data_IF_833255915876
#
_entry.id   IF_833255915876
#
_cell.length_a   1.000
_cell.length_b   1.000
_cell.length_c   1.000
_cell.angle_alpha   90.00
_cell.angle_beta   90.00
_cell.angle_gamma   90.00
#
_symmetry.space_group_name_H-M   'P 1'
#
loop_
_entity.id
_entity.type
_entity.pdbx_description
1 polymer ?
#
# COMPACT_ATOMS: atom_id res chain seq x y z
N UNK A 1 -23.83 -9.97 -10.72
CA UNK A 1 -21.89 -10.44 -10.80
C UNK A 1 -21.15 -9.63 -10.27
N UNK A 2 -20.65 -9.79 -9.66
CA UNK A 2 -19.38 -8.82 -8.90
C UNK A 2 -18.61 -8.02 -9.93
N UNK A 3 -18.12 -6.79 -10.13
CA UNK A 3 -17.18 -6.72 -10.66
C UNK A 3 -15.81 -7.40 -10.80
N UNK A 4 -15.06 -7.23 -11.25
CA UNK A 4 -13.72 -7.76 -11.50
C UNK A 4 -12.38 -6.69 -11.15
N UNK A 5 -11.98 -6.59 -9.67
CA UNK A 5 -11.10 -5.53 -9.47
C UNK A 5 -9.74 -5.71 -9.96
N UNK A 6 -9.14 -4.14 -11.17
CA UNK A 6 -7.87 -4.58 -11.62
C UNK A 6 -6.80 -4.59 -10.38
N UNK A 7 -6.85 -4.22 -9.29
CA UNK A 7 -5.86 -4.08 -8.31
C UNK A 7 -6.78 -4.41 -7.09
N UNK A 8 -6.07 -6.20 -6.54
CA UNK A 8 -7.56 -6.33 -5.70
C UNK A 8 -6.84 -6.16 -4.09
N UNK A 9 -5.71 -5.93 -3.68
CA UNK A 9 -4.98 -5.73 -2.48
C UNK A 9 -4.96 -4.66 -2.05
N UNK A 10 -6.07 -4.12 -1.04
CA UNK A 10 -5.35 -2.96 -0.43
C UNK A 10 -4.75 -3.20 0.64
N UNK A 11 -3.94 -2.05 0.63
CA UNK A 11 -2.38 -2.43 1.15
C UNK A 11 -1.95 -0.98 2.15
N UNK A 12 -2.22 -1.13 3.31
CA UNK A 12 -1.79 0.51 4.51
C UNK A 12 -0.94 -0.26 5.30
N UNK A 13 0.06 0.56 5.61
CA UNK A 13 1.41 0.29 6.40
C UNK A 13 1.42 2.00 7.01
N UNK A 14 2.57 1.84 8.24
CA UNK A 14 3.01 3.26 8.81
C UNK A 14 4.26 2.39 8.68
N UNK A 15 5.05 3.60 8.15
CA UNK A 15 6.52 3.43 8.77
C UNK A 15 7.41 4.65 9.55
N UNK A 16 7.75 4.22 10.46
CA UNK A 16 8.40 4.82 11.35
C UNK A 16 10.11 4.63 10.46
N UNK A 17 10.76 5.98 11.23
CA UNK A 17 11.64 6.66 11.01
C UNK A 17 11.81 6.51 9.58
N UNK A 18 11.37 6.98 8.57
CA UNK A 18 11.32 6.94 6.98
C UNK A 18 12.95 7.22 6.51
N UNK A 19 13.51 6.54 5.76
CA UNK A 19 14.62 7.55 5.35
C UNK A 19 14.48 8.45 3.77
N UNK A 20 13.16 8.33 3.27
CA UNK A 20 12.87 9.16 2.16
C UNK A 20 11.62 9.67 2.79
N UNK A 21 11.39 11.46 2.05
CA UNK A 21 9.91 12.04 2.48
C UNK A 21 9.59 11.81 1.52
N UNK A 22 8.16 12.19 1.73
CA UNK A 22 6.46 12.01 1.40
C UNK A 22 6.80 11.82 -0.35
N UNK A 23 7.51 13.26 -0.87
CA UNK A 23 7.54 13.24 -2.15
C UNK A 23 8.56 11.85 -3.06
N UNK A 24 9.43 11.87 -2.64
CA UNK A 24 10.34 10.77 -2.92
C UNK A 24 9.58 9.21 -3.16
N UNK A 25 8.89 9.26 -1.94
CA UNK A 25 7.95 7.86 -1.65
C UNK A 25 6.64 7.17 -2.68
N UNK A 26 6.39 8.80 -2.95
CA UNK A 26 5.18 8.55 -3.43
C UNK A 26 5.60 8.20 -5.05
N UNK A 27 6.99 8.90 -5.35
CA UNK A 27 7.58 8.75 -6.57
C UNK A 27 8.09 7.38 -6.60
N UNK A 28 8.68 6.97 -6.29
CA UNK A 28 9.03 5.38 -6.22
C UNK A 28 8.40 4.46 -6.49
N UNK A 29 7.04 4.78 -5.55
CA UNK A 29 5.81 3.57 -6.14
C UNK A 29 5.27 3.80 -7.44
N UNK A 30 5.07 5.34 -7.93
CA UNK A 30 4.43 5.45 -9.24
C UNK A 30 5.51 5.19 -9.77
N UNK A 31 6.80 5.08 -10.04
CA UNK A 31 7.81 4.89 -10.83
C UNK A 31 7.61 2.94 -11.08
N UNK A 32 7.45 2.62 -10.07
CA UNK A 32 8.38 1.05 -10.19
C UNK A 32 7.58 -0.17 -9.43
N UNK A 33 6.15 0.29 -8.89
CA UNK A 33 5.51 -0.82 -8.64
C UNK A 33 3.74 -0.37 -9.46
N UNK A 34 3.19 -1.45 -9.54
CA UNK A 34 1.82 -1.33 -10.46
C UNK A 34 0.46 -1.49 -9.67
N UNK A 35 0.09 -0.50 -9.35
CA UNK A 35 -1.41 -0.22 -8.76
C UNK A 35 -1.78 0.95 -8.92
N UNK A 36 -3.07 1.37 -7.92
CA UNK A 36 -3.45 2.83 -8.02
C UNK A 36 -4.05 3.36 -6.52
N UNK A 37 -4.74 3.95 -6.61
CA UNK A 37 -5.19 5.03 -5.61
C UNK A 37 -4.17 4.92 -4.51
N UNK A 38 -2.76 5.35 -4.93
CA UNK A 38 -1.55 5.68 -3.92
C UNK A 38 -1.60 6.89 -2.70
N UNK A 39 -1.60 6.58 -1.77
CA UNK A 39 -2.08 7.86 -0.90
C UNK A 39 -0.47 7.72 0.20
N UNK A 40 0.41 8.81 -0.02
CA UNK A 40 1.59 8.85 0.57
C UNK A 40 1.78 9.95 1.93
N UNK A 41 1.78 9.84 3.12
CA UNK A 41 1.52 11.54 4.03
C UNK A 41 2.29 11.14 4.90
N UNK A 42 3.13 12.00 5.18
CA UNK A 42 3.54 12.01 6.58
C UNK A 42 4.89 12.91 6.36
N UNK A 43 5.86 12.30 7.54
CA UNK A 43 7.26 13.00 7.46
C UNK A 43 8.25 11.58 7.92
N UNK A 44 9.23 11.79 8.59
CA UNK A 44 10.42 10.99 8.71
C UNK A 44 9.68 10.66 10.15
N UNK A 45 8.97 10.91 10.45
CA UNK A 45 8.88 10.12 11.87
C UNK A 45 7.89 9.15 11.99
N UNK A 46 6.89 9.51 11.20
CA UNK A 46 5.31 8.90 10.84
C UNK A 46 5.10 8.99 9.52
N UNK A 47 5.27 8.19 8.44
CA UNK A 47 4.75 7.86 6.83
C UNK A 47 3.52 7.23 6.77
N UNK A 48 2.35 7.21 6.42
CA UNK A 48 1.69 6.74 5.91
C UNK A 48 1.26 6.02 4.29
N UNK A 49 1.22 5.01 4.06
CA UNK A 49 1.09 4.60 2.99
C UNK A 49 -0.20 3.92 2.60
N UNK A 50 -0.76 3.93 1.55
CA UNK A 50 -1.72 3.53 1.13
C UNK A 50 -1.58 3.33 -0.09
N UNK A 51 -2.22 1.74 -0.91
CA UNK A 51 -1.84 1.44 -2.30
C UNK A 51 -3.07 0.35 -2.81
N UNK A 52 -3.29 -0.15 -3.84
CA UNK A 52 -4.38 -0.92 -4.06
C UNK A 52 -3.31 -1.81 -5.44
N UNK A 53 -2.79 -2.67 -4.87
CA UNK A 53 -2.02 -3.51 -5.46
C UNK A 53 -2.42 -4.81 -5.83
N UNK A 54 -1.99 -5.51 -7.33
CA UNK A 54 -1.67 -7.03 -7.07
C UNK A 54 -0.64 -7.79 -6.40
N UNK A 55 0.34 -6.67 -5.81
CA UNK A 55 1.76 -7.49 -4.98
C UNK A 55 2.03 -6.90 -4.14
N UNK A 56 1.04 -6.82 -3.04
CA UNK A 56 1.36 -6.25 -1.74
C UNK A 56 2.34 -6.52 -0.94
N UNK A 57 2.97 -7.64 -1.14
CA UNK A 57 4.37 -8.04 -0.40
C UNK A 57 5.84 -7.49 -1.15
N UNK A 58 5.54 -6.80 -2.41
CA UNK A 58 6.55 -5.72 -2.62
C UNK A 58 6.42 -4.58 -1.93
N UNK A 59 5.28 -3.80 -1.41
CA UNK A 59 5.30 -2.60 -1.09
C UNK A 59 5.93 -2.44 0.52
N UNK A 60 5.65 -3.64 1.04
CA UNK A 60 5.87 -4.41 2.33
C UNK A 60 7.38 -4.23 3.02
N UNK A 61 7.90 -4.66 1.67
CA UNK A 61 9.50 -5.45 1.41
C UNK A 61 10.18 -4.06 1.31
N UNK A 62 9.77 -3.14 0.74
CA UNK A 62 10.11 -1.77 0.42
C UNK A 62 9.94 -0.57 1.26
N UNK A 63 8.87 -0.60 1.99
CA UNK A 63 8.57 -0.03 2.94
C UNK A 63 9.54 -0.54 4.11
N UNK A 64 9.62 -1.64 4.53
CA UNK A 64 10.95 -2.24 5.85
C UNK A 64 12.38 -1.78 5.37
N UNK A 65 12.39 -1.82 4.09
CA UNK A 65 13.69 -0.93 3.86
C UNK A 65 13.90 0.79 3.96
N UNK A 66 12.88 0.88 4.05
CA UNK A 66 12.89 2.61 4.76
C UNK A 66 13.19 2.76 5.79
N UNK A 67 12.31 1.95 6.81
CA UNK A 67 12.08 2.07 8.18
C UNK A 67 11.47 0.65 9.07
N UNK A 68 10.57 1.59 9.96
CA UNK A 68 10.18 0.37 11.12
C UNK A 68 8.82 0.24 10.24
N UNK A 69 8.62 -0.89 9.84
CA UNK A 69 6.72 -0.64 9.43
C UNK A 69 5.93 -1.37 10.21
N UNK A 70 5.06 -1.14 10.62
CA UNK A 70 3.35 -1.16 11.45
C UNK A 70 2.52 -0.68 11.09
N UNK A 71 1.47 -1.61 11.69
CA UNK A 71 -0.05 -1.18 11.50
C UNK A 71 -0.77 -1.81 10.24
N UNK A 72 0.15 -2.72 9.68
CA UNK A 72 0.17 -3.14 8.32
C UNK A 72 -1.45 -4.13 8.49
N UNK A 73 -1.91 -3.65 7.21
CA UNK A 73 -3.04 -4.31 6.57
C UNK A 73 -3.17 -4.56 5.43
N UNK A 74 -3.15 -6.09 4.82
CA UNK A 74 -3.62 -6.32 3.64
C UNK A 74 -4.93 -6.81 3.59
N UNK A 75 -6.03 -6.26 2.80
CA UNK A 75 -7.09 -6.88 2.43
C UNK A 75 -7.17 -7.16 0.99
N UNK A 76 -8.13 -8.13 1.11
CA UNK A 76 -8.27 -8.78 -0.68
C UNK A 76 -10.04 -8.01 -1.16
N UNK A 77 -9.91 -7.11 -1.92
CA UNK A 77 -10.85 -6.01 -1.83
C UNK A 77 -11.83 -7.07 -2.59
N UNK A 78 -11.41 -8.22 -4.01
CA UNK A 78 -12.02 -8.82 -4.52
C UNK A 78 -12.56 -9.82 -3.72
N UNK A 79 -12.35 -10.63 -2.76
CA UNK A 79 -13.11 -11.39 -1.58
C UNK A 79 -14.22 -10.86 -1.07
N UNK A 80 -13.50 -9.75 -0.69
CA UNK A 80 -14.56 -8.99 0.46
C UNK A 80 -15.75 -8.52 -0.32
N UNK A 81 -15.67 -8.55 -2.02
CA UNK A 81 -16.92 -8.03 -2.91
C UNK A 81 -17.78 -8.97 -3.14
N UNK A 82 -16.88 -10.18 -3.09
CA UNK A 82 -17.91 -11.66 -3.64
C UNK A 82 -18.34 -12.27 -2.45
N UNK A 83 -17.60 -12.09 -1.14
CA UNK A 83 -18.28 -12.53 0.48
C UNK A 83 -19.14 -11.71 0.95
N UNK A 84 -19.42 -10.55 0.54
CA UNK A 84 -21.03 -9.52 0.66
C UNK A 84 -22.12 -10.73 0.63
N UNK A 85 -22.22 -11.21 -0.78
CA UNK A 85 -23.31 -11.55 -1.28
C UNK A 85 -23.30 -12.71 -1.60
N UNK A 86 -22.40 -13.83 -0.64
CA UNK A 86 -22.51 -15.03 0.10
C UNK A 86 -23.10 -15.23 1.14
#
# INVERSE_FOLDING_TARGET
MAETIEFKFDTQLLIEGCTIDEDRLNDYITEYFRGDCLIVVGDEELMKLHFHTNEPWQVLEYGASLGEIFDIVVENMQRQSEDLHG
#
